data_IF_959806346623
#
_entry.id   IF_959806346623
#
_cell.length_a   1.000
_cell.length_b   1.000
_cell.length_c   1.000
_cell.angle_alpha   90.00
_cell.angle_beta   90.00
_cell.angle_gamma   90.00
#
_symmetry.space_group_name_H-M   'P 1'
#
loop_
_entity.id
_entity.type
_entity.pdbx_description
1 polymer ?
#
# COMPACT_ATOMS: atom_id res chain seq x y z
N UNK A 1 9.84 -5.66 -22.53
CA UNK A 1 9.84 -4.89 -21.41
C UNK A 1 8.81 -3.90 -21.07
N UNK A 2 7.79 -3.02 -22.34
CA UNK A 2 7.45 -2.32 -22.73
C UNK A 2 5.43 -2.76 -21.67
N UNK A 3 5.27 -3.91 -21.96
CA UNK A 3 4.07 -5.18 -21.93
C UNK A 3 4.25 -4.93 -20.77
N UNK A 4 4.99 -5.44 -19.95
CA UNK A 4 5.20 -5.83 -18.48
C UNK A 4 4.15 -4.46 -17.39
N UNK A 5 4.86 -3.28 -17.97
CA UNK A 5 5.33 -2.04 -17.14
C UNK A 5 3.07 -1.79 -17.78
N UNK A 6 2.67 -2.04 -18.69
CA UNK A 6 1.49 -1.68 -18.89
C UNK A 6 0.21 -2.97 -18.12
N UNK A 7 0.80 -4.26 -17.99
CA UNK A 7 -0.32 -5.04 -17.54
C UNK A 7 -0.05 -4.66 -15.92
N UNK A 8 1.18 -4.75 -15.36
CA UNK A 8 1.07 -4.05 -13.99
C UNK A 8 0.49 -2.78 -13.48
N UNK A 9 0.38 -1.91 -14.19
CA UNK A 9 -0.64 -0.48 -13.64
C UNK A 9 -1.80 -0.95 -13.98
N UNK A 10 -1.72 -1.78 -15.11
CA UNK A 10 -3.70 -2.06 -15.16
C UNK A 10 -4.06 -3.02 -14.27
N UNK A 11 -3.42 -4.14 -13.45
CA UNK A 11 -3.75 -4.55 -12.30
C UNK A 11 -3.73 -4.08 -11.21
N UNK A 12 -2.95 -2.51 -10.91
CA UNK A 12 -2.86 -1.98 -10.14
C UNK A 12 -4.13 -1.03 -9.78
N UNK A 13 -4.46 -0.77 -11.44
CA UNK A 13 -5.71 0.50 -11.19
C UNK A 13 -7.40 -0.13 -10.90
N UNK A 14 -6.72 -1.57 -11.34
CA UNK A 14 -7.99 -2.21 -10.82
C UNK A 14 -8.09 -2.61 -9.46
N UNK A 15 -7.04 -2.65 -9.08
CA UNK A 15 -7.07 -2.89 -7.19
C UNK A 15 -7.41 -1.78 -6.23
N UNK A 16 -7.14 -0.86 -7.25
CA UNK A 16 -7.30 0.42 -6.20
C UNK A 16 -8.39 0.77 -6.67
N UNK A 17 -9.15 0.74 -7.27
CA UNK A 17 -10.52 1.10 -7.79
C UNK A 17 -11.32 0.33 -6.18
N UNK A 18 -11.14 -1.34 -6.53
CA UNK A 18 -12.11 -2.20 -5.86
C UNK A 18 -11.28 -1.74 -4.29
N UNK A 19 -10.27 -1.63 -3.97
CA UNK A 19 -10.08 -1.34 -2.56
C UNK A 19 -10.74 0.11 -2.25
N UNK A 20 -10.79 1.17 -3.18
CA UNK A 20 -11.62 2.25 -3.04
C UNK A 20 -13.18 2.35 -2.44
N UNK A 21 -13.90 1.19 -3.29
CA UNK A 21 -15.05 0.49 -2.89
C UNK A 21 -15.02 0.34 -1.76
N UNK A 22 -13.98 -0.79 -1.10
CA UNK A 22 -14.46 -0.80 0.13
C UNK A 22 -14.92 -0.42 1.42
N UNK A 23 -14.38 1.27 0.94
CA UNK A 23 -14.56 2.71 2.07
C UNK A 23 -13.94 2.61 3.27
N UNK A 24 -12.95 1.94 3.25
CA UNK A 24 -12.13 2.02 4.67
C UNK A 24 -11.84 3.27 5.26
N UNK A 25 -11.98 2.93 6.22
CA UNK A 25 -11.31 4.55 7.09
C UNK A 25 -10.17 4.48 6.71
N UNK A 26 -9.77 5.93 6.64
CA UNK A 26 -8.61 6.76 5.95
C UNK A 26 -7.41 6.43 6.89
N UNK A 27 -7.39 6.49 8.29
CA UNK A 27 -6.44 5.54 9.36
C UNK A 27 -6.12 4.35 9.08
N UNK A 28 -7.10 3.17 8.60
CA UNK A 28 -7.07 2.22 8.74
C UNK A 28 -6.25 1.77 6.97
N UNK A 29 -6.53 2.80 5.99
CA UNK A 29 -5.86 2.96 5.05
C UNK A 29 -4.25 3.35 5.31
N UNK A 30 -3.78 3.91 5.89
CA UNK A 30 -2.49 4.12 6.61
C UNK A 30 -1.92 3.08 7.27
N UNK A 31 -2.56 2.46 7.93
CA UNK A 31 -2.04 1.00 8.69
C UNK A 31 -1.89 -0.08 7.17
N UNK A 32 -2.83 0.23 6.33
CA UNK A 32 -2.56 -1.18 5.82
C UNK A 32 -1.46 -1.02 4.89
N UNK A 33 -1.10 0.65 4.80
CA UNK A 33 0.46 1.04 3.85
C UNK A 33 1.21 0.77 4.41
N UNK A 34 1.38 1.45 5.71
CA UNK A 34 2.47 1.33 6.82
C UNK A 34 3.39 -0.43 6.68
N UNK A 35 1.98 -1.41 6.62
CA UNK A 35 2.27 -3.01 7.49
C UNK A 35 3.22 -3.06 5.61
N UNK A 36 2.43 -3.02 4.53
CA UNK A 36 3.24 -2.63 3.03
C UNK A 36 4.28 -2.94 2.92
N UNK A 37 5.00 -1.47 3.41
CA UNK A 37 6.24 -0.42 2.91
C UNK A 37 6.99 -1.37 3.93
N UNK A 38 7.00 -1.43 5.59
CA UNK A 38 7.35 -2.01 6.55
C UNK A 38 8.23 -3.49 5.08
N UNK A 39 7.26 -4.67 5.13
CA UNK A 39 7.25 -5.71 4.66
C UNK A 39 8.07 -5.85 3.55
N UNK A 40 8.07 -4.54 2.39
CA UNK A 40 8.55 -4.41 1.15
C UNK A 40 10.31 -3.69 1.91
N UNK A 41 10.27 -3.09 3.06
CA UNK A 41 11.55 -2.61 3.07
C UNK A 41 12.20 -3.90 3.99
N UNK A 42 11.78 -4.97 4.25
CA UNK A 42 12.31 -5.85 4.83
C UNK A 42 12.66 -5.57 6.15
N UNK A 43 11.87 -4.58 6.73
CA UNK A 43 11.92 -4.02 8.28
C UNK A 43 12.03 -5.55 9.10
N UNK A 44 12.98 -5.31 9.80
CA UNK A 44 12.60 -6.77 10.93
C UNK A 44 11.64 -6.96 11.95
N UNK A 45 10.82 -5.50 12.31
CA UNK A 45 10.20 -5.61 12.78
C UNK A 45 8.11 -4.99 12.43
N UNK A 46 8.25 -5.64 10.32
CA UNK A 46 7.19 -5.11 10.29
C UNK A 46 6.22 -6.10 10.83
N UNK A 47 6.24 -7.16 11.87
CA UNK A 47 4.73 -8.07 12.45
C UNK A 47 4.93 -6.97 14.41
N UNK A 48 5.68 -6.20 14.17
CA UNK A 48 5.17 -5.62 15.43
C UNK A 48 4.42 -4.09 15.39
N UNK A 49 2.99 -4.42 16.16
CA UNK A 49 1.82 -3.71 16.17
C UNK A 49 2.46 -2.21 16.27
N UNK A 50 3.33 -1.82 17.59
CA UNK A 50 3.82 -0.38 17.56
C UNK A 50 4.44 0.17 16.67
N UNK A 51 5.35 -0.93 15.99
CA UNK A 51 6.24 -0.34 14.63
C UNK A 51 5.25 -0.01 13.42
N UNK A 52 3.89 -0.75 13.01
CA UNK A 52 3.19 -0.79 12.24
C UNK A 52 2.54 0.40 12.58
N UNK A 53 1.73 0.75 13.82
CA UNK A 53 1.35 2.33 14.17
C UNK A 53 2.27 3.43 14.17
N UNK A 54 3.48 3.29 14.70
CA UNK A 54 4.13 4.45 14.26
C UNK A 54 4.59 4.89 12.54
N UNK A 55 4.37 4.28 11.97
CA UNK A 55 4.58 3.86 10.44
C UNK A 55 3.26 4.86 9.81
N UNK A 56 1.82 4.23 10.31
CA UNK A 56 0.74 4.52 9.79
C UNK A 56 0.51 6.16 10.32
N UNK A 57 0.85 6.19 11.65
CA UNK A 57 0.89 8.06 11.97
C UNK A 57 1.81 8.73 11.08
N UNK A 58 3.21 8.60 10.88
CA UNK A 58 3.59 8.84 10.07
C UNK A 58 2.95 9.37 8.27
N UNK A 59 2.16 8.57 7.99
CA UNK A 59 1.69 8.31 7.02
C UNK A 59 0.69 9.71 6.80
N UNK A 60 -0.56 9.33 8.19
CA UNK A 60 -1.64 10.22 8.49
C UNK A 60 -1.38 11.54 8.37
N UNK A 61 -0.07 11.95 8.76
CA UNK A 61 0.27 13.95 8.70
C UNK A 61 0.85 14.02 7.60
N UNK A 62 1.12 12.98 6.57
CA UNK A 62 1.51 14.04 5.12
C UNK A 62 0.05 13.97 4.37
N UNK A 63 -1.11 13.92 5.37
CA UNK A 63 -2.59 13.75 4.37
C UNK A 63 -2.65 13.94 2.80
N UNK A 64 -1.84 12.32 2.60
CA UNK A 64 -1.92 11.62 1.36
C UNK A 64 -3.27 11.39 0.82
N UNK A 65 -3.93 12.19 -0.17
CA UNK A 65 -4.93 11.90 -0.60
C UNK A 65 -5.93 10.20 -0.64
N UNK A 66 -6.69 10.42 -0.22
CA UNK A 66 -7.42 8.81 0.05
C UNK A 66 -7.55 8.22 -1.39
N UNK A 67 -7.38 8.44 -2.51
CA UNK A 67 -7.15 7.26 -3.48
C UNK A 67 -5.84 7.05 -3.97
N UNK A 68 -4.80 8.00 -3.73
CA UNK A 68 -3.81 8.06 -3.51
C UNK A 68 -3.20 6.60 -3.05
N UNK A 69 -3.95 7.06 -1.76
CA UNK A 69 -3.61 6.25 -0.17
C UNK A 69 -4.22 4.43 -1.18
N UNK A 70 -5.25 4.48 -1.18
CA UNK A 70 -5.52 3.31 -2.25
C UNK A 70 -4.88 2.52 -3.52
N UNK A 71 -4.55 3.74 -4.09
CA UNK A 71 -3.26 3.27 -5.26
C UNK A 71 -1.94 2.73 -4.56
N UNK A 72 -1.69 3.46 -3.48
CA UNK A 72 -0.30 3.15 -3.25
C UNK A 72 -0.47 1.34 -2.67
N UNK A 73 -1.32 1.35 -1.28
CA UNK A 73 -2.13 0.04 -1.06
C UNK A 73 -1.73 -0.95 -2.21
N UNK A 74 -2.31 -0.84 -3.15
CA UNK A 74 -2.56 -1.94 -4.25
C UNK A 74 -1.36 -2.01 -5.04
N UNK A 75 -0.47 -1.18 -5.58
CA UNK A 75 0.78 -0.88 -6.03
C UNK A 75 2.03 -2.06 -5.21
N UNK A 76 1.73 -2.04 -4.04
CA UNK A 76 2.58 -2.52 -2.73
C UNK A 76 2.01 -4.42 -2.84
N UNK A 77 0.73 -4.44 -3.03
CA UNK A 77 0.31 -5.63 -2.86
C UNK A 77 0.67 -6.30 -4.32
N UNK A 78 0.77 -5.85 -5.51
CA UNK A 78 0.70 -6.21 -7.04
C UNK A 78 2.40 -6.59 -6.51
N UNK A 79 3.15 -5.63 -6.70
CA UNK A 79 4.56 -5.45 -6.13
C UNK A 79 5.82 -6.62 -5.32
N UNK A 80 4.59 -6.86 -4.15
CA UNK A 80 5.21 -8.03 -3.46
C UNK A 80 4.30 -9.50 -3.89
N UNK A 81 3.53 -9.79 -4.18
CA UNK A 81 2.70 -10.54 -5.12
C UNK A 81 3.58 -11.37 -5.84
N UNK A 82 4.33 -10.40 -7.18
CA UNK A 82 5.01 -10.84 -8.23
C UNK A 82 6.71 -10.75 -7.73
N UNK A 83 6.59 -10.27 -6.29
CA UNK A 83 8.55 -10.51 -6.17
C UNK A 83 9.31 -9.66 -6.88
N UNK A 84 8.70 -8.32 -6.92
CA UNK A 84 9.12 -7.46 -7.88
C UNK A 84 9.57 -6.18 -7.03
N UNK A 85 10.80 -6.68 -5.83
CA UNK A 85 10.65 -5.66 -4.67
C UNK A 85 12.06 -6.67 -3.94
#
# INVERSE_FOLDING_TARGET
MIRLNSEIKSQINIASFFLAQENYAYDKLCWMLAKRRLIAQKDARYNQEERVKEKAAEIYFQSTPYDILCWLVSELDILIKFGNL
#
